data_IF_419449256250
#
_entry.id   IF_419449256250
#
_cell.length_a   1.000
_cell.length_b   1.000
_cell.length_c   1.000
_cell.angle_alpha   90.00
_cell.angle_beta   90.00
_cell.angle_gamma   90.00
#
_symmetry.space_group_name_H-M   'P 1'
#
loop_
_entity.id
_entity.type
_entity.pdbx_description
1 polymer ?
#
# COMPACT_ATOMS: atom_id res chain seq x y z
N UNK A 1 -10.47 5.61 -5.09
CA UNK A 1 -12.15 4.80 -4.96
C UNK A 1 -13.28 5.81 -5.00
N UNK A 2 -13.47 6.50 -4.00
CA UNK A 2 -13.79 7.64 -4.05
C UNK A 2 -14.70 8.72 -4.73
N UNK A 3 -13.34 9.21 -5.05
CA UNK A 3 -13.52 10.01 -5.83
C UNK A 3 -13.77 10.16 -7.04
N UNK A 4 -13.40 8.43 -7.64
CA UNK A 4 -13.82 8.41 -9.38
C UNK A 4 -15.44 8.15 -9.32
N UNK A 5 -15.63 7.65 -8.12
CA UNK A 5 -17.40 7.44 -8.01
C UNK A 5 -17.66 8.60 -7.81
N UNK A 6 -17.38 9.41 -7.35
CA UNK A 6 -18.15 10.85 -6.97
C UNK A 6 -18.15 11.58 -8.31
N UNK A 7 -17.33 11.55 -9.27
CA UNK A 7 -17.28 11.97 -10.74
C UNK A 7 -17.91 11.18 -11.19
N UNK A 8 -17.86 10.23 -11.71
CA UNK A 8 -18.85 9.39 -12.57
C UNK A 8 -20.55 9.57 -12.23
N UNK A 9 -20.88 9.60 -10.83
CA UNK A 9 -22.46 9.99 -10.41
C UNK A 9 -22.52 11.51 -11.38
N UNK A 10 -21.56 12.55 -10.84
CA UNK A 10 -21.68 13.88 -11.03
C UNK A 10 -22.19 13.92 -12.40
N UNK A 11 -21.87 13.30 -13.70
CA UNK A 11 -21.52 13.07 -15.22
C UNK A 11 -23.53 12.63 -15.10
N UNK A 12 -23.96 12.49 -14.36
CA UNK A 12 -25.62 11.64 -14.56
C UNK A 12 -25.92 10.70 -15.24
N UNK A 13 -24.49 10.21 -16.07
CA UNK A 13 -24.50 8.25 -16.45
C UNK A 13 -24.44 7.22 -15.79
N UNK A 14 -24.53 7.70 -14.35
CA UNK A 14 -23.60 6.38 -13.27
C UNK A 14 -24.75 6.67 -12.52
N UNK A 15 -25.50 5.78 -11.72
CA UNK A 15 -26.52 5.76 -11.25
C UNK A 15 -26.18 5.16 -9.53
N UNK A 16 -25.73 5.70 -8.35
CA UNK A 16 -24.94 4.99 -7.23
C UNK A 16 -26.81 4.40 -6.72
N UNK A 17 -26.22 3.38 -6.52
CA UNK A 17 -27.53 2.27 -5.99
C UNK A 17 -27.17 1.70 -4.34
N UNK A 18 -26.38 3.10 -3.38
CA UNK A 18 -26.30 2.39 -2.21
C UNK A 18 -25.61 1.44 -1.98
N UNK A 19 -25.00 1.39 -0.33
CA UNK A 19 -24.24 0.68 0.01
C UNK A 19 -24.89 -1.02 0.12
N UNK A 20 -23.43 -1.92 -0.06
CA UNK A 20 -23.98 -3.44 0.14
C UNK A 20 -24.01 -3.69 1.44
N UNK A 21 -23.29 -2.86 2.50
CA UNK A 21 -23.05 -3.53 4.30
C UNK A 21 -21.94 -3.74 4.27
N UNK A 22 -20.70 -3.98 3.01
CA UNK A 22 -19.42 -4.38 3.79
C UNK A 22 -18.56 -3.05 4.32
N UNK A 23 -17.61 -3.22 4.95
CA UNK A 23 -16.65 -3.06 5.63
C UNK A 23 -15.30 -3.04 4.87
N UNK A 24 -15.02 -2.44 3.99
CA UNK A 24 -13.79 -2.78 3.05
C UNK A 24 -12.79 -1.77 4.29
N UNK A 25 -11.53 -2.42 3.76
CA UNK A 25 -10.21 -1.52 4.45
C UNK A 25 -9.15 -2.32 3.35
N UNK A 26 -8.69 -1.14 3.10
CA UNK A 26 -7.82 -1.01 2.04
C UNK A 26 -6.40 -0.14 2.27
N UNK A 27 -5.56 -0.32 3.39
CA UNK A 27 -4.44 0.23 3.58
C UNK A 27 -2.90 -0.74 3.65
N UNK A 28 -2.06 0.31 3.89
CA UNK A 28 -0.82 -0.44 4.15
C UNK A 28 -0.76 -1.47 4.98
N UNK A 29 0.01 -2.96 4.59
CA UNK A 29 -0.14 -3.71 5.46
C UNK A 29 1.06 -4.72 5.29
N UNK A 30 1.60 -5.28 6.53
CA UNK A 30 2.92 -6.49 6.63
C UNK A 30 2.93 -7.24 7.02
N UNK A 31 3.42 -8.24 6.82
CA UNK A 31 3.09 -9.63 7.60
C UNK A 31 3.68 -9.70 8.97
N UNK A 32 2.89 -9.66 9.82
CA UNK A 32 3.09 -10.15 11.36
C UNK A 32 4.28 -10.14 12.02
N UNK A 33 5.38 -11.61 11.13
CA UNK A 33 6.39 -11.61 11.68
C UNK A 33 7.75 -10.21 11.83
N UNK A 34 6.98 -9.54 10.99
CA UNK A 34 7.70 -7.74 11.00
C UNK A 34 7.76 -7.66 12.12
N UNK A 35 6.51 -7.77 13.03
CA UNK A 35 7.02 -7.12 14.87
C UNK A 35 8.08 -8.12 15.57
N UNK A 36 9.07 -8.38 14.93
CA UNK A 36 9.86 -9.37 15.52
C UNK A 36 10.93 -8.50 15.11
N UNK A 37 11.31 -7.52 14.03
CA UNK A 37 12.34 -6.23 13.44
C UNK A 37 11.88 -5.30 13.86
N UNK A 38 10.35 -4.98 13.81
CA UNK A 38 10.48 -3.35 13.88
C UNK A 38 9.50 -3.69 14.82
N UNK A 39 9.01 -3.42 16.09
CA UNK A 39 8.31 -3.61 16.94
C UNK A 39 7.20 -2.41 17.57
N UNK A 40 7.69 -1.48 16.94
CA UNK A 40 7.01 -0.60 16.93
C UNK A 40 5.81 -0.25 15.85
N UNK A 41 5.81 -1.25 14.73
CA UNK A 41 4.62 -1.42 13.76
C UNK A 41 3.22 -2.02 15.04
N UNK A 42 2.23 -1.22 14.55
CA UNK A 42 1.66 -0.36 13.44
C UNK A 42 2.04 1.15 13.25
N UNK A 43 2.47 1.83 14.33
CA UNK A 43 2.64 3.08 14.04
C UNK A 43 3.55 3.28 12.64
N UNK A 44 2.90 4.26 11.91
CA UNK A 44 3.14 4.23 10.97
C UNK A 44 4.60 5.55 10.73
N UNK A 45 5.08 6.07 11.82
CA UNK A 45 6.38 6.91 12.50
C UNK A 45 7.24 5.93 12.96
N UNK A 46 7.02 4.42 13.76
CA UNK A 46 7.58 3.56 13.67
C UNK A 46 8.08 2.68 12.26
N UNK A 47 7.32 2.31 11.42
CA UNK A 47 7.37 2.24 10.10
C UNK A 47 8.47 3.07 9.55
N UNK A 48 8.23 4.21 9.62
CA UNK A 48 9.23 5.57 8.88
C UNK A 48 10.93 4.63 9.33
N UNK A 49 10.94 5.07 10.82
CA UNK A 49 11.85 4.70 11.54
C UNK A 49 12.99 3.44 11.24
N UNK A 50 11.85 2.51 10.70
CA UNK A 50 12.10 1.00 9.52
C UNK A 50 12.52 0.95 8.70
N UNK A 51 12.60 1.95 7.68
CA UNK A 51 12.51 1.88 6.29
C UNK A 51 13.82 1.11 5.56
N UNK A 52 14.87 1.12 6.32
CA UNK A 52 15.94 0.76 5.76
C UNK A 52 15.61 -0.79 5.93
N UNK A 53 14.91 -1.50 6.65
CA UNK A 53 14.61 -2.94 7.04
C UNK A 53 13.76 -3.36 5.74
N UNK A 54 12.81 -2.31 5.25
CA UNK A 54 12.03 -2.88 3.91
C UNK A 54 12.58 -2.51 2.74
N UNK A 55 14.32 -1.75 2.44
CA UNK A 55 14.71 -1.50 1.68
C UNK A 55 15.08 -2.92 0.73
N UNK A 56 15.12 -2.63 -0.87
CA UNK A 56 15.61 -3.74 -1.36
C UNK A 56 16.74 -2.93 -2.28
N UNK A 57 17.53 -3.66 -3.26
CA UNK A 57 18.38 -2.54 -3.49
C UNK A 57 18.14 -2.04 -4.84
N UNK A 58 17.27 -1.80 -5.40
CA UNK A 58 16.66 -0.95 -6.35
C UNK A 58 16.06 1.04 -5.38
N UNK A 59 16.23 0.46 -4.19
CA UNK A 59 15.25 1.74 -3.40
C UNK A 59 16.05 1.80 -2.31
N UNK A 60 17.76 1.07 -2.74
CA UNK A 60 18.12 1.87 -1.03
C UNK A 60 18.65 3.31 -1.57
N UNK A 61 18.97 3.94 -0.25
CA UNK A 61 18.06 3.76 1.23
C UNK A 61 17.07 3.46 1.83
N UNK A 62 15.90 4.06 0.82
CA UNK A 62 14.50 3.96 1.09
C UNK A 62 14.13 2.62 1.06
N UNK A 63 12.91 2.82 2.15
CA UNK A 63 12.43 1.64 2.17
C UNK A 63 11.51 1.45 0.92
N UNK A 64 11.16 0.16 0.54
CA UNK A 64 10.31 -0.27 -0.87
C UNK A 64 8.70 -0.45 -0.60
N UNK A 65 8.29 0.13 -0.63
CA UNK A 65 6.27 0.20 -0.60
C UNK A 65 5.74 -0.67 -1.68
N UNK A 66 5.64 -1.94 -1.48
CA UNK A 66 4.84 -2.42 -2.74
C UNK A 66 3.53 -2.26 -3.04
N UNK A 67 2.92 -1.06 -3.82
CA UNK A 67 1.48 -0.54 -3.97
C UNK A 67 0.89 -1.44 -4.54
N UNK A 68 -0.44 -1.07 -5.15
CA UNK A 68 -1.39 -1.96 -5.68
C UNK A 68 -1.12 -1.52 -7.44
N UNK A 69 -1.39 -2.21 -8.08
CA UNK A 69 -1.57 -1.67 -9.74
C UNK A 69 -2.31 -0.05 -10.17
N UNK A 70 -1.93 0.83 -10.48
CA UNK A 70 -2.04 1.87 -11.02
C UNK A 70 -3.57 2.09 -10.85
N UNK A 71 -4.58 1.08 -11.69
CA UNK A 71 -5.62 0.96 -11.93
C UNK A 71 -6.30 1.02 -11.12
N UNK A 72 -6.43 0.79 -9.43
CA UNK A 72 -6.89 0.66 -8.53
C UNK A 72 -6.97 2.12 -7.84
N UNK A 73 -5.85 3.04 -8.54
CA UNK A 73 -5.93 4.12 -8.27
C UNK A 73 -5.75 4.48 -6.53
N UNK A 74 -5.97 5.28 -5.93
CA UNK A 74 -4.99 5.91 -4.78
C UNK A 74 -4.25 6.93 -4.44
N UNK A 75 -3.64 6.97 -3.57
CA UNK A 75 -2.81 8.26 -3.42
C UNK A 75 -1.37 7.42 -2.70
N UNK A 76 -0.53 6.93 -2.41
CA UNK A 76 0.02 6.23 -2.10
C UNK A 76 1.35 6.99 -2.37
N UNK A 77 1.80 7.50 -3.40
CA UNK A 77 2.93 8.24 -3.85
C UNK A 77 2.94 9.58 -2.98
N UNK A 78 1.81 10.31 -3.33
CA UNK A 78 1.03 11.66 -2.73
C UNK A 78 1.14 11.33 -1.06
N UNK A 79 0.83 10.37 -0.14
CA UNK A 79 1.05 9.99 0.81
C UNK A 79 2.75 9.79 1.29
N UNK A 80 3.46 9.49 0.57
CA UNK A 80 4.65 9.20 1.33
C UNK A 80 5.24 10.56 1.09
N UNK A 81 5.08 11.48 -0.13
CA UNK A 81 5.47 12.64 0.15
C UNK A 81 4.93 13.39 1.11
N UNK A 82 4.06 13.64 0.88
CA UNK A 82 2.57 14.54 2.25
C UNK A 82 3.29 14.25 3.66
N UNK A 83 3.73 12.89 3.92
CA UNK A 83 4.53 12.47 5.14
C UNK A 83 5.77 12.63 5.43
N UNK A 84 6.56 12.83 4.49
CA UNK A 84 8.04 12.94 4.16
C UNK A 84 8.57 11.30 4.42
N UNK A 85 7.90 10.27 4.15
CA UNK A 85 8.69 8.96 4.11
C UNK A 85 9.84 8.54 3.57
N UNK A 86 10.86 8.19 4.19
CA UNK A 86 11.62 7.15 3.38
C UNK A 86 11.91 5.93 2.92
N UNK A 87 10.66 6.09 2.14
CA UNK A 87 10.15 4.92 1.26
C UNK A 87 9.62 5.63 -0.06
N UNK A 88 10.30 4.46 -0.97
CA UNK A 88 9.99 4.66 -2.44
C UNK A 88 8.47 3.79 -2.76
N UNK A 89 7.22 4.20 -3.51
CA UNK A 89 6.62 3.02 -4.16
C UNK A 89 6.43 2.60 -4.72
N UNK A 90 6.39 1.56 -5.44
CA UNK A 90 6.99 0.60 -6.46
C UNK A 90 5.21 0.00 -6.82
N UNK A 91 4.69 0.25 -7.92
CA UNK A 91 3.71 -0.47 -8.35
C UNK A 91 3.90 -1.63 -8.64
N UNK A 92 2.75 -2.75 -8.45
CA UNK A 92 2.72 -4.00 -9.09
C UNK A 92 1.87 -3.58 -10.53
N UNK A 93 2.77 -4.37 -11.52
CA UNK A 93 1.94 -4.63 -12.78
C UNK A 93 0.48 -4.82 -12.83
N UNK A 94 0.28 -5.98 -11.90
CA UNK A 94 -0.98 -6.39 -11.96
C UNK A 94 -1.67 -7.11 -10.30
N UNK A 95 -2.81 -7.46 -9.87
CA UNK A 95 -3.03 -8.12 -8.87
C UNK A 95 -2.49 -9.40 -8.17
N UNK A 96 -2.60 -10.09 -9.37
CA UNK A 96 -1.70 -11.12 -9.57
C UNK A 96 -0.04 -10.92 -8.84
N UNK A 97 0.71 -9.98 -9.73
CA UNK A 97 2.26 -10.27 -9.31
C UNK A 97 2.24 -9.18 -8.11
N UNK A 98 1.38 -8.96 -7.48
CA UNK A 98 0.75 -8.10 -5.30
C UNK A 98 1.19 -9.45 -5.01
N UNK A 99 0.17 -10.30 -5.21
CA UNK A 99 0.35 -11.54 -4.27
C UNK A 99 1.20 -12.18 -4.43
N UNK A 100 1.88 -12.46 -5.47
CA UNK A 100 2.86 -13.31 -6.10
C UNK A 100 4.12 -12.88 -4.94
N UNK A 101 4.68 -11.56 -4.93
CA UNK A 101 5.58 -10.36 -4.15
C UNK A 101 4.76 -11.37 -2.80
N UNK A 102 4.08 -10.63 -2.43
CA UNK A 102 3.54 -10.86 -0.89
C UNK A 102 3.96 -12.21 -0.45
N UNK A 103 3.59 -13.43 -1.39
CA UNK A 103 3.53 -14.87 -1.17
C UNK A 103 4.93 -15.32 -1.10
N UNK A 104 5.92 -14.87 -1.59
CA UNK A 104 7.50 -14.68 -2.04
C UNK A 104 7.68 -14.05 -0.57
N UNK A 105 7.89 -13.34 -0.13
CA UNK A 105 8.23 -12.34 0.91
C UNK A 105 7.88 -13.58 2.16
N UNK A 106 6.64 -13.19 2.27
CA UNK A 106 5.83 -14.43 3.47
C UNK A 106 6.77 -15.75 3.55
N UNK A 107 6.84 -16.84 2.65
CA UNK A 107 7.66 -17.93 2.86
C UNK A 107 8.81 -17.51 2.96
N UNK A 108 9.70 -16.74 2.69
CA UNK A 108 11.28 -16.30 3.16
C UNK A 108 11.31 -15.68 4.19
N UNK A 109 10.36 -15.18 4.98
CA UNK A 109 10.26 -14.28 6.29
C UNK A 109 10.65 -13.37 5.95
N UNK A 110 10.89 -12.72 5.00
CA UNK A 110 11.34 -11.11 4.26
C UNK A 110 10.43 -10.19 4.74
N UNK A 111 10.90 -9.18 4.54
CA UNK A 111 9.80 -7.63 4.44
C UNK A 111 8.75 -7.85 3.18
#
# INVERSE_FOLDING_TARGET
GRDAMDEATATGMVENLGETGMQAIEEWWYPLYMKEQCPGLPDWQALNDCAELFSTPETAPNGRYLGGPVTWGGYDDERVEALELDYEVVHAGTDAALFAELESAYQRKAP
#
